data_IF_920259819887
#
_entry.id   IF_920259819887
#
_cell.length_a   1.000
_cell.length_b   1.000
_cell.length_c   1.000
_cell.angle_alpha   90.00
_cell.angle_beta   90.00
_cell.angle_gamma   90.00
#
_symmetry.space_group_name_H-M   'P 1'
#
loop_
_entity.id
_entity.type
_entity.pdbx_description
1 polymer ?
#
# COMPACT_ATOMS: atom_id res chain seq x y z
N UNK A 1 2.87 -18.68 -10.00
CA UNK A 1 1.23 -18.62 -9.21
C UNK A 1 0.89 -18.70 -10.51
N UNK A 2 0.87 -18.73 -11.67
CA UNK A 2 -0.18 -19.09 -12.56
C UNK A 2 -0.10 -20.28 -13.35
N UNK A 3 0.68 -20.62 -12.68
CA UNK A 3 1.08 -22.23 -13.70
C UNK A 3 0.26 -23.22 -12.64
N UNK A 4 0.20 -22.54 -11.41
CA UNK A 4 -0.43 -23.33 -10.31
C UNK A 4 -1.86 -22.77 -10.07
N UNK A 5 -2.29 -22.26 -10.47
CA UNK A 5 -4.21 -21.57 -10.85
C UNK A 5 -4.27 -21.32 -9.26
N UNK A 6 -3.22 -20.87 -8.55
CA UNK A 6 -3.38 -19.82 -7.34
C UNK A 6 -2.03 -19.10 -6.68
N UNK A 7 -2.34 -17.93 -5.84
CA UNK A 7 -2.00 -16.72 -5.45
C UNK A 7 -2.37 -15.96 -4.75
N UNK A 8 -1.32 -15.05 -3.86
CA UNK A 8 -1.44 -13.79 -3.63
C UNK A 8 -0.84 -12.32 -4.02
N UNK A 9 -0.76 -11.82 -4.59
CA UNK A 9 0.44 -10.63 -4.72
C UNK A 9 -0.64 -9.42 -3.62
N UNK A 10 0.36 -8.87 -3.03
CA UNK A 10 0.29 -8.02 -1.93
C UNK A 10 0.68 -6.52 -2.10
N UNK A 11 0.38 -5.33 -2.67
CA UNK A 11 1.19 -4.38 -3.22
C UNK A 11 0.81 -3.44 -2.02
N UNK A 12 2.21 -2.84 -1.45
CA UNK A 12 2.29 -1.81 -0.50
C UNK A 12 2.27 -0.50 -1.38
N UNK A 13 1.41 0.13 -1.37
CA UNK A 13 1.26 1.34 -1.84
C UNK A 13 0.89 2.39 -0.64
N UNK A 14 0.33 3.61 -0.58
CA UNK A 14 0.27 4.88 0.50
C UNK A 14 -0.51 5.58 0.35
N UNK A 15 -1.80 5.79 1.24
CA UNK A 15 -2.36 7.18 1.07
C UNK A 15 -1.85 7.80 0.37
N UNK A 16 -0.53 8.34 -0.63
CA UNK A 16 -0.35 9.10 -1.40
C UNK A 16 -0.63 8.64 -2.66
N UNK A 17 -1.20 7.49 -2.47
CA UNK A 17 -1.88 6.93 -3.79
C UNK A 17 -2.95 7.08 -4.24
N UNK A 18 -3.73 8.37 -3.37
CA UNK A 18 -5.02 8.70 -3.83
C UNK A 18 -4.96 10.41 -3.57
N UNK A 19 -4.06 10.68 -2.15
CA UNK A 19 -3.81 11.77 -2.06
C UNK A 19 -2.51 12.32 -2.02
N UNK A 20 -2.87 13.45 -2.55
CA UNK A 20 -1.02 14.20 -2.26
C UNK A 20 -0.85 15.30 -1.65
N UNK A 21 -0.06 15.68 -1.01
CA UNK A 21 0.25 16.06 0.29
C UNK A 21 1.53 17.47 -0.39
N UNK A 22 1.82 18.30 -0.05
CA UNK A 22 2.70 18.95 -0.15
C UNK A 22 4.12 18.63 0.37
N UNK A 23 5.58 18.68 -0.67
CA UNK A 23 6.65 17.88 -0.79
C UNK A 23 6.60 16.64 -0.99
N UNK A 24 5.24 15.88 -1.49
CA UNK A 24 5.52 14.51 -1.67
C UNK A 24 5.00 14.23 -3.35
N UNK A 25 5.52 14.64 -3.91
CA UNK A 25 4.86 14.79 -5.61
C UNK A 25 5.45 13.72 -6.56
N UNK A 26 7.03 13.92 -5.84
CA UNK A 26 7.39 12.40 -6.81
C UNK A 26 6.77 11.11 -6.35
N UNK A 27 7.29 10.73 -4.85
CA UNK A 27 6.82 9.94 -3.60
C UNK A 27 5.27 9.43 -4.34
N UNK A 28 4.36 10.62 -4.26
CA UNK A 28 3.27 10.07 -4.97
C UNK A 28 2.25 9.56 -6.21
N UNK A 29 3.77 10.43 -7.26
CA UNK A 29 3.07 9.59 -8.04
C UNK A 29 3.74 8.52 -8.51
N UNK A 30 4.80 7.37 -8.03
CA UNK A 30 5.24 6.51 -7.73
C UNK A 30 4.34 5.39 -7.06
N UNK A 31 3.76 5.95 -6.30
CA UNK A 31 2.48 5.05 -5.32
C UNK A 31 1.01 5.41 -6.16
N UNK A 32 0.85 6.40 -6.98
CA UNK A 32 -0.40 6.14 -7.50
C UNK A 32 0.00 5.47 -9.05
N UNK A 33 0.83 5.38 -9.75
CA UNK A 33 1.65 3.92 -10.87
C UNK A 33 1.54 2.74 -10.04
N UNK A 34 1.84 2.41 -8.98
CA UNK A 34 1.67 1.10 -8.22
C UNK A 34 0.46 0.80 -8.05
N UNK A 35 -0.54 1.82 -7.74
CA UNK A 35 -2.18 1.22 -7.78
C UNK A 35 -3.05 0.99 -8.92
N UNK A 36 -2.38 1.56 -10.12
CA UNK A 36 -2.83 1.63 -11.11
C UNK A 36 -2.17 -0.01 -11.47
N UNK A 37 -0.48 -0.12 -11.46
CA UNK A 37 -0.43 -1.66 -11.60
C UNK A 37 -1.03 -2.69 -11.06
N UNK A 38 -1.57 -2.49 -9.51
CA UNK A 38 -2.32 -3.20 -8.72
C UNK A 38 -3.42 -3.52 -9.55
N UNK A 39 -4.21 -2.88 -9.70
CA UNK A 39 -6.13 -2.55 -10.88
C UNK A 39 -5.77 -3.51 -11.59
N UNK A 40 -4.58 -3.19 -12.72
CA UNK A 40 -4.28 -4.27 -14.02
C UNK A 40 -4.02 -5.81 -13.69
N UNK A 41 -3.06 -5.88 -12.63
CA UNK A 41 -2.62 -7.00 -12.34
C UNK A 41 -3.58 -7.78 -11.59
N UNK A 42 -4.62 -7.19 -11.05
CA UNK A 42 -6.19 -7.65 -10.51
C UNK A 42 -6.87 -8.49 -11.91
N UNK A 43 -6.76 -7.31 -12.86
CA UNK A 43 -7.93 -7.87 -14.16
C UNK A 43 -7.12 -9.14 -14.96
N UNK A 44 -5.76 -8.41 -15.37
CA UNK A 44 -5.44 -10.01 -15.71
C UNK A 44 -5.43 -11.16 -14.93
N UNK A 45 -4.85 -11.29 -13.62
CA UNK A 45 -5.00 -12.48 -13.20
C UNK A 45 -5.99 -13.05 -12.28
N UNK A 46 -6.91 -12.29 -12.21
CA UNK A 46 -8.54 -13.07 -11.32
C UNK A 46 -8.58 -14.06 -12.29
N UNK A 47 -8.49 -14.50 -13.66
CA UNK A 47 -8.87 -15.63 -14.39
C UNK A 47 -8.18 -17.00 -13.88
N UNK A 48 -6.57 -16.78 -13.73
CA UNK A 48 -5.80 -17.69 -13.19
C UNK A 48 -5.62 -17.90 -11.72
N UNK A 49 -6.96 -17.32 -10.99
CA UNK A 49 -7.01 -17.65 -9.88
C UNK A 49 -6.30 -16.99 -8.49
N UNK A 50 -5.34 -16.16 -9.02
CA UNK A 50 -4.85 -14.88 -8.26
C UNK A 50 -5.34 -13.57 -7.84
N UNK A 51 -4.90 -13.86 -6.28
CA UNK A 51 -5.46 -12.57 -5.69
C UNK A 51 -4.34 -11.75 -5.61
N UNK A 52 -5.17 -9.91 -6.04
CA UNK A 52 -4.43 -9.07 -6.10
C UNK A 52 -4.51 -8.08 -4.79
N UNK A 53 -4.16 -7.93 -3.70
CA UNK A 53 -4.78 -6.93 -2.70
C UNK A 53 -3.61 -5.67 -2.87
N UNK A 54 -4.10 -4.39 -2.70
CA UNK A 54 -3.46 -2.81 -2.05
C UNK A 54 -3.47 -2.58 -0.67
N UNK A 55 -2.44 -2.49 -0.32
CA UNK A 55 -2.41 -1.71 1.65
C UNK A 55 -1.57 -0.61 0.93
N UNK A 56 -3.06 0.38 1.43
CA UNK A 56 -2.37 1.99 1.21
C UNK A 56 -2.54 2.75 2.48
N UNK A 57 -1.23 2.31 3.78
CA UNK A 57 -1.47 2.89 4.77
C UNK A 57 -0.87 4.48 4.89
N UNK A 58 -1.46 5.30 5.72
CA UNK A 58 -1.60 6.17 5.93
C UNK A 58 0.35 6.55 6.33
N UNK A 59 0.51 7.71 7.47
CA UNK A 59 1.49 7.43 8.11
C UNK A 59 1.36 6.41 9.19
N UNK A 60 2.73 6.04 8.95
CA UNK A 60 3.60 4.71 9.73
C UNK A 60 4.74 4.93 10.26
N UNK A 61 4.73 4.84 11.68
CA UNK A 61 6.34 5.24 12.46
C UNK A 61 7.38 3.94 12.08
N UNK A 62 7.88 4.25 10.86
CA UNK A 62 9.29 3.39 10.44
C UNK A 62 10.23 4.43 10.38
N UNK A 63 11.35 3.93 10.41
CA UNK A 63 12.91 4.56 9.60
C UNK A 63 12.43 5.33 7.93
N UNK A 64 11.48 5.07 7.38
CA UNK A 64 11.47 5.87 5.79
C UNK A 64 11.78 7.39 5.74
N UNK A 65 11.29 7.99 6.73
CA UNK A 65 11.33 9.39 6.82
C UNK A 65 12.52 9.78 7.51
N UNK A 66 13.30 9.26 8.41
CA UNK A 66 14.53 9.59 9.29
C UNK A 66 16.16 9.85 8.46
N UNK A 67 15.98 10.23 7.63
CA UNK A 67 16.90 10.54 6.64
C UNK A 67 16.58 11.98 5.53
N UNK A 68 15.20 12.52 6.10
CA UNK A 68 14.62 13.42 5.39
C UNK A 68 15.49 14.93 5.73
N UNK A 69 15.73 15.37 5.12
CA UNK A 69 16.72 16.97 5.64
C UNK A 69 15.91 18.07 5.48
N UNK A 70 14.59 17.73 4.67
CA UNK A 70 13.57 18.79 4.37
C UNK A 70 12.90 19.59 5.41
N UNK A 71 13.56 20.90 5.77
CA UNK A 71 13.09 21.10 7.27
C UNK A 71 11.40 21.51 7.48
N UNK A 72 10.75 21.68 6.34
CA UNK A 72 8.82 21.75 6.79
C UNK A 72 8.92 20.44 7.16
N UNK A 73 9.14 19.42 6.11
CA UNK A 73 9.03 17.78 6.00
C UNK A 73 9.17 17.20 7.94
N UNK A 74 9.89 18.01 7.92
CA UNK A 74 10.63 17.10 9.43
C UNK A 74 9.66 17.71 10.68
N UNK A 75 9.35 19.20 10.87
CA UNK A 75 8.32 19.54 11.31
C UNK A 75 7.52 19.34 11.12
N UNK A 76 6.56 19.46 9.89
CA UNK A 76 5.18 18.66 10.06
C UNK A 76 5.24 17.06 10.70
N UNK A 77 6.43 16.17 10.41
CA UNK A 77 6.47 15.00 11.13
C UNK A 77 6.28 15.15 12.73
N UNK A 78 7.13 16.16 13.20
CA UNK A 78 7.06 16.77 14.27
C UNK A 78 6.26 17.52 15.25
N UNK A 79 4.99 17.99 14.83
CA UNK A 79 3.70 18.50 14.66
C UNK A 79 2.45 17.96 14.42
N UNK A 80 2.60 16.92 14.14
CA UNK A 80 1.58 15.90 14.12
C UNK A 80 0.50 15.83 15.38
N UNK A 81 -0.86 16.20 14.83
CA UNK A 81 -1.80 15.82 15.94
C UNK A 81 -2.52 14.66 16.23
N UNK A 82 -2.26 13.85 15.53
CA UNK A 82 -2.38 12.18 15.84
C UNK A 82 -1.22 11.15 15.72
N UNK A 83 -2.07 9.93 16.85
CA UNK A 83 -0.88 8.92 16.11
C UNK A 83 -0.63 8.31 15.39
N UNK A 84 0.71 7.67 14.67
CA UNK A 84 0.79 7.02 13.45
C UNK A 84 0.76 5.89 13.83
N UNK A 85 0.25 5.15 12.44
CA UNK A 85 0.52 3.44 12.50
C UNK A 85 1.81 3.13 13.18
N UNK A 86 1.20 2.26 13.93
CA UNK A 86 2.88 0.90 14.09
C UNK A 86 3.11 -0.48 12.71
N UNK A 87 4.17 -0.42 12.39
CA UNK A 87 4.17 -1.50 11.76
C UNK A 87 3.63 -2.63 11.85
N UNK A 88 3.27 -2.85 13.06
CA UNK A 88 2.79 -4.16 13.45
C UNK A 88 1.20 -3.67 12.88
N UNK A 89 0.52 -2.82 12.98
CA UNK A 89 -1.03 -2.43 12.60
C UNK A 89 -1.04 -2.78 10.64
N UNK A 90 0.00 -1.98 10.38
CA UNK A 90 -0.43 -2.50 8.76
C UNK A 90 0.46 -4.19 8.32
N UNK A 91 1.15 -4.65 9.22
CA UNK A 91 1.07 -6.44 9.48
C UNK A 91 -0.12 -6.98 9.63
N UNK A 92 -0.89 -6.54 10.69
CA UNK A 92 -2.31 -7.28 10.62
C UNK A 92 -3.55 -7.02 9.46
N UNK A 93 -3.15 -5.76 8.78
CA UNK A 93 -3.86 -5.53 7.33
C UNK A 93 -3.70 -6.84 6.57
N UNK A 94 -2.05 -6.96 6.25
CA UNK A 94 -1.45 -7.62 5.30
C UNK A 94 -2.26 -9.00 5.91
N UNK A 95 -1.51 -9.68 7.41
CA UNK A 95 -1.89 -10.64 7.49
C UNK A 95 -3.38 -11.19 7.11
N UNK A 96 -4.34 -10.19 7.80
CA UNK A 96 -5.75 -10.31 7.33
C UNK A 96 -6.25 -10.64 5.94
N UNK A 97 -5.47 -9.42 5.04
CA UNK A 97 -5.58 -9.85 3.29
C UNK A 97 -5.55 -11.06 3.11
N UNK A 98 -3.90 -12.09 3.70
CA UNK A 98 -3.79 -12.86 2.99
C UNK A 98 -4.68 -14.14 3.49
N UNK A 99 -4.98 -14.49 4.59
CA UNK A 99 -5.99 -15.30 5.55
C UNK A 99 -7.45 -15.40 4.66
N UNK A 100 -7.98 -13.97 3.61
CA UNK A 100 -9.27 -14.20 3.02
C UNK A 100 -9.20 -15.49 2.16
N UNK A 101 -10.78 -15.88 2.60
CA UNK A 101 -10.83 -17.19 1.25
C UNK A 101 -10.68 -16.79 -0.04
N UNK A 102 -10.15 -17.68 -0.64
CA UNK A 102 -9.98 -17.85 -2.09
C UNK A 102 -11.06 -16.97 -3.13
N UNK A 103 -12.59 -17.13 -2.58
CA UNK A 103 -13.08 -16.40 -2.91
C UNK A 103 -13.85 -14.92 -2.77
N UNK A 104 -12.75 -14.46 -1.71
CA UNK A 104 -12.28 -13.18 -1.83
C UNK A 104 -11.69 -12.47 -2.77
N UNK A 105 -11.74 -12.84 -3.78
CA UNK A 105 -11.07 -12.33 -5.20
C UNK A 105 -12.61 -11.69 -6.61
N UNK A 106 -13.61 -10.94 -5.44
CA UNK A 106 -14.36 -10.84 -6.25
C UNK A 106 -14.27 -9.84 -7.76
N UNK A 107 -14.30 -10.92 -9.11
CA UNK A 107 -14.38 -10.41 -9.78
C UNK A 107 -14.12 -11.72 -10.84
N UNK A 108 -15.90 -12.20 -11.16
CA UNK A 108 -16.76 -12.97 -11.63
C UNK A 108 -17.89 -12.02 -11.54
#
# INVERSE_FOLDING_TARGET
>A
MVGRGKGHIVMMTSLSARNINKFSAVYGATKHAMSGIAKGLRVELTAAGIKVTEIAPGMVDTGIREASTHAQVVAGIKARSYAPLSPDDVAQAVVYAVCTSANCCPDL
#
